data_IF_130172633227
#
_entry.id   IF_130172633227
#
_cell.length_a   1.000
_cell.length_b   1.000
_cell.length_c   1.000
_cell.angle_alpha   90.00
_cell.angle_beta   90.00
_cell.angle_gamma   90.00
#
_symmetry.space_group_name_H-M   'P 1'
#
loop_
_entity.id
_entity.type
_entity.pdbx_description
1 polymer ?
#
# COMPACT_ATOMS: atom_id res chain seq x y z
N UNK A 1 11.55 -6.58 2.76
CA UNK A 1 10.55 -5.27 3.02
C UNK A 1 9.62 -4.72 2.09
N UNK A 2 8.45 -4.84 2.70
CA UNK A 2 7.62 -3.87 2.12
C UNK A 2 6.98 -2.82 2.91
N UNK A 3 6.94 -1.69 1.70
CA UNK A 3 6.42 -0.68 2.45
C UNK A 3 5.58 0.55 1.69
N UNK A 4 4.50 1.14 2.72
CA UNK A 4 3.54 1.70 2.24
C UNK A 4 3.62 3.34 2.54
N UNK A 5 3.91 4.16 1.49
CA UNK A 5 4.37 5.31 1.90
C UNK A 5 3.57 6.26 2.87
N UNK A 6 2.35 6.33 1.97
CA UNK A 6 1.19 6.97 2.63
C UNK A 6 0.02 6.51 1.69
N UNK A 7 -1.73 7.13 2.67
CA UNK A 7 -2.14 6.96 2.44
C UNK A 7 -3.71 7.87 2.05
N UNK A 8 -4.55 7.95 1.03
CA UNK A 8 -5.10 6.51 0.34
C UNK A 8 -3.78 6.07 -0.93
N UNK A 9 -4.03 4.45 -0.96
CA UNK A 9 -3.15 4.06 -1.96
C UNK A 9 -4.14 3.03 -2.70
N UNK A 10 -3.91 2.85 -4.02
CA UNK A 10 -5.00 2.16 -4.31
C UNK A 10 -4.61 0.62 -4.66
N UNK A 11 -5.64 -0.73 -4.61
CA UNK A 11 -5.75 -1.95 -4.21
C UNK A 11 -4.77 -2.49 -2.89
N UNK A 12 -5.58 -1.76 -1.50
CA UNK A 12 -5.43 -2.03 -0.23
C UNK A 12 -4.56 -3.85 0.40
N UNK A 13 -5.30 -4.54 -0.24
CA UNK A 13 -4.60 -5.79 -0.19
C UNK A 13 -3.53 -6.28 -0.62
N UNK A 14 -3.11 -5.04 -1.70
CA UNK A 14 -1.37 -5.88 -2.30
C UNK A 14 -0.40 -6.46 -1.83
N UNK A 15 -0.09 -5.13 -0.93
CA UNK A 15 1.20 -5.06 -0.02
C UNK A 15 1.35 -6.91 0.88
N UNK A 16 0.12 -6.90 1.38
CA UNK A 16 -0.32 -8.11 2.09
C UNK A 16 -0.58 -9.59 1.11
N UNK A 17 -0.71 -9.98 0.21
CA UNK A 17 -0.57 -10.39 -1.03
C UNK A 17 0.39 -10.75 -1.36
N UNK A 18 1.42 -9.85 -1.70
CA UNK A 18 2.75 -9.88 -1.87
C UNK A 18 3.73 -10.38 -1.20
N UNK A 19 3.37 -9.86 0.10
CA UNK A 19 3.99 -10.85 1.55
C UNK A 19 3.57 -12.17 1.45
N UNK A 20 2.58 -12.43 1.26
CA UNK A 20 1.87 -14.34 1.68
C UNK A 20 2.88 -14.78 0.29
N UNK A 21 2.78 -13.93 -0.98
CA UNK A 21 3.71 -14.26 -2.24
C UNK A 21 5.02 -15.01 -1.98
N UNK A 22 5.65 -14.06 -1.25
CA UNK A 22 7.23 -14.41 -0.88
C UNK A 22 7.20 -15.07 0.18
N UNK A 23 6.59 -15.29 0.88
CA UNK A 23 6.42 -16.57 2.14
C UNK A 23 7.03 -18.23 1.49
N UNK A 24 5.62 -17.97 0.76
CA UNK A 24 5.64 -19.36 0.02
C UNK A 24 6.31 -19.35 -1.64
N UNK A 25 6.86 -18.29 -1.72
CA UNK A 25 8.20 -18.74 -2.69
C UNK A 25 9.29 -18.73 -1.99
N UNK A 26 9.78 -18.25 -0.84
CA UNK A 26 10.82 -18.85 0.00
C UNK A 26 10.78 -20.41 0.51
N UNK A 27 9.37 -20.77 0.71
CA UNK A 27 9.17 -22.36 1.52
C UNK A 27 9.43 -23.05 0.53
N UNK A 28 8.46 -22.96 -0.79
CA UNK A 28 8.92 -23.78 -1.92
C UNK A 28 10.65 -23.61 -2.06
N UNK A 29 11.13 -23.17 -1.94
CA UNK A 29 12.97 -22.97 -2.33
C UNK A 29 13.55 -23.49 -0.45
N UNK A 30 13.06 -23.91 -0.08
CA UNK A 30 13.08 -24.50 1.30
C UNK A 30 14.54 -23.45 2.20
N UNK A 31 14.25 -22.51 1.66
CA UNK A 31 14.66 -20.88 2.76
C UNK A 31 14.06 -19.89 3.25
N UNK A 32 13.01 -20.27 3.60
CA UNK A 32 11.75 -19.15 4.15
C UNK A 32 12.62 -18.97 5.65
N UNK A 33 13.02 -19.58 5.96
CA UNK A 33 13.71 -19.49 7.01
C UNK A 33 14.79 -18.67 7.56
N UNK A 34 15.31 -18.27 6.56
CA UNK A 34 16.85 -17.37 6.42
C UNK A 34 16.50 -15.87 5.56
N UNK A 35 15.10 -15.94 5.59
CA UNK A 35 14.65 -14.55 4.91
C UNK A 35 13.52 -14.07 5.83
N UNK A 36 13.72 -12.57 6.22
CA UNK A 36 12.94 -11.70 7.12
C UNK A 36 11.71 -10.99 6.10
N UNK A 37 10.48 -11.05 6.65
CA UNK A 37 10.09 -10.67 5.77
C UNK A 37 9.21 -9.55 6.64
N UNK A 38 9.05 -8.09 6.05
CA UNK A 38 8.63 -7.27 6.74
C UNK A 38 8.01 -6.27 6.41
N UNK A 39 6.62 -5.33 6.83
CA UNK A 39 5.60 -4.49 6.40
C UNK A 39 5.77 -3.32 7.13
N UNK A 40 6.26 -2.07 6.38
CA UNK A 40 5.17 -0.47 7.14
C UNK A 40 4.25 -0.28 7.07
N UNK A 41 3.59 0.01 7.47
CA UNK A 41 2.33 0.65 7.27
C UNK A 41 2.42 1.83 8.05
N UNK A 42 1.70 3.05 7.56
CA UNK A 42 1.48 4.13 8.01
C UNK A 42 0.19 4.63 9.06
N UNK A 43 -0.49 3.65 8.73
CA UNK A 43 -1.79 3.09 9.10
C UNK A 43 -2.30 2.48 10.58
N UNK A 44 -2.96 2.17 11.65
CA UNK A 44 -3.55 1.62 12.94
C UNK A 44 -3.73 0.01 12.18
N UNK A 45 -4.14 0.09 11.22
CA UNK A 45 -4.46 -1.40 11.44
C UNK A 45 -3.99 -1.79 9.24
N UNK A 46 -4.48 -3.35 8.75
CA UNK A 46 -4.14 -3.67 7.56
C UNK A 46 -4.75 -2.84 6.65
N UNK A 47 -6.16 -2.86 6.49
CA UNK A 47 -7.70 -2.16 5.95
C UNK A 47 -7.97 -1.64 6.45
N UNK A 48 -8.21 -0.09 6.20
CA UNK A 48 -9.13 0.47 6.88
C UNK A 48 -10.63 0.75 6.88
N UNK A 49 -11.15 0.08 5.48
CA UNK A 49 -12.35 -0.38 5.46
C UNK A 49 -12.95 -1.57 6.11
N UNK A 50 -12.25 -2.50 6.27
CA UNK A 50 -12.45 -3.07 7.63
C UNK A 50 -11.53 -3.98 8.31
N UNK A 51 -12.34 -3.87 10.03
CA UNK A 51 -11.37 -4.24 11.11
C UNK A 51 -11.48 -5.51 10.88
N UNK A 52 -12.40 -6.64 10.99
CA UNK A 52 -12.81 -7.99 10.94
C UNK A 52 -11.80 -8.32 9.42
N UNK A 53 -11.44 -7.94 8.53
CA UNK A 53 -10.67 -8.12 7.30
C UNK A 53 -9.19 -7.81 8.23
N UNK A 54 -9.14 -6.68 8.75
CA UNK A 54 -7.92 -6.23 9.35
C UNK A 54 -7.09 -7.91 10.27
N UNK A 55 -8.22 -7.69 11.19
CA UNK A 55 -7.60 -8.80 12.46
C UNK A 55 -7.24 -10.05 11.63
N UNK A 56 -8.19 -10.76 10.47
CA UNK A 56 -7.51 -11.85 9.55
C UNK A 56 -6.40 -11.77 9.14
N UNK A 57 -5.86 -10.80 8.65
CA UNK A 57 -4.77 -10.58 8.23
C UNK A 57 -3.96 -10.63 8.87
N UNK A 58 -4.02 -9.39 10.17
CA UNK A 58 -2.50 -9.70 11.54
C UNK A 58 -2.55 -11.12 11.98
N UNK A 59 -3.26 -12.30 12.00
CA UNK A 59 -3.41 -13.15 12.47
C UNK A 59 -2.65 -14.30 11.38
N UNK A 60 -3.03 -14.03 10.33
CA UNK A 60 -2.10 -14.82 8.88
C UNK A 60 -0.62 -13.98 9.18
N UNK A 61 -0.20 -12.98 9.34
CA UNK A 61 0.98 -12.37 9.33
C UNK A 61 1.68 -13.01 10.20
N UNK A 62 1.17 -13.43 11.49
CA UNK A 62 1.60 -13.60 12.33
C UNK A 62 2.09 -15.09 12.81
N UNK A 63 0.98 -15.75 11.97
CA UNK A 63 1.33 -17.62 11.83
C UNK A 63 2.43 -17.60 10.81
N UNK A 64 2.42 -16.60 9.54
CA UNK A 64 3.52 -16.66 8.77
C UNK A 64 5.17 -16.38 8.92
N UNK A 65 4.84 -15.85 10.50
CA UNK A 65 6.09 -14.72 11.16
C UNK A 65 6.65 -14.05 9.89
N UNK A 66 5.44 -13.34 9.72
CA UNK A 66 5.73 -11.88 8.55
C UNK A 66 5.50 -10.70 10.04
N UNK A 67 6.57 -9.19 10.03
CA UNK A 67 6.62 -8.22 10.62
C UNK A 67 5.80 -7.33 10.14
N UNK A 68 4.79 -6.86 11.20
CA UNK A 68 3.72 -5.62 10.26
C UNK A 68 4.38 -4.87 11.51
N UNK A 69 4.79 -4.01 11.18
CA UNK A 69 4.98 -2.79 11.82
C UNK A 69 4.09 -1.18 11.38
N UNK A 70 2.86 -1.30 12.17
CA UNK A 70 1.86 -0.61 12.32
C UNK A 70 1.97 1.50 12.62
N UNK A 71 1.76 2.16 12.09
CA UNK A 71 2.06 3.49 12.34
C UNK A 71 3.78 3.95 12.13
N UNK A 72 4.06 3.25 10.91
CA UNK A 72 5.60 3.62 10.81
C UNK A 72 5.45 3.97 9.20
N UNK A 73 5.16 5.45 9.10
CA UNK A 73 5.00 5.89 7.83
C UNK A 73 7.13 6.17 7.35
N UNK A 74 7.08 5.92 5.98
CA UNK A 74 8.59 5.99 5.46
C UNK A 74 8.38 7.12 5.09
N UNK A 75 9.74 8.27 5.51
CA UNK A 75 9.99 9.78 5.26
C UNK A 75 10.83 9.24 3.54
N UNK A 76 12.02 8.40 3.95
CA UNK A 76 13.28 8.23 3.28
C UNK A 76 13.59 6.95 3.52
N UNK A 77 13.83 6.86 1.68
CA UNK A 77 14.36 5.41 1.44
C UNK A 77 16.07 5.46 0.99
N UNK A 78 16.99 5.57 1.55
CA UNK A 78 18.57 5.37 1.48
C UNK A 78 18.67 4.01 0.68
N UNK A 79 18.63 4.20 -0.39
CA UNK A 79 18.98 2.64 -0.98
C UNK A 79 20.35 2.82 -1.43
N UNK A 80 21.44 3.39 -0.98
CA UNK A 80 23.36 3.23 -0.76
C UNK A 80 23.31 2.40 0.56
N UNK A 81 22.86 2.48 1.50
CA UNK A 81 22.45 2.07 3.15
C UNK A 81 21.21 1.01 2.95
N UNK A 82 20.97 1.04 2.00
CA UNK A 82 19.68 0.35 2.06
C UNK A 82 18.57 -0.32 3.44
N UNK A 83 18.51 1.06 3.54
CA UNK A 83 17.65 1.25 4.83
C UNK A 83 16.31 2.05 4.18
N UNK A 84 15.31 1.83 5.12
CA UNK A 84 14.00 2.61 5.21
C UNK A 84 14.10 3.19 6.45
N UNK A 85 13.65 4.75 6.16
CA UNK A 85 13.40 5.87 7.22
C UNK A 85 12.09 5.57 7.45
N UNK A 86 11.60 6.13 9.23
CA UNK A 86 10.83 5.86 9.54
C UNK A 86 10.39 6.99 10.67
N UNK A 87 9.72 8.42 10.30
CA UNK A 87 9.29 8.84 11.25
C UNK A 87 10.73 9.82 12.05
N UNK A 88 11.34 9.68 13.33
CA UNK A 88 12.53 10.50 14.17
C UNK A 88 13.60 9.31 14.23
N UNK A 89 14.11 8.96 12.84
CA UNK A 89 15.07 8.52 12.58
C UNK A 89 15.20 6.78 13.04
N UNK A 90 14.23 6.14 13.30
CA UNK A 90 13.91 4.69 12.95
C UNK A 90 14.65 4.12 11.81
N UNK A 91 15.69 3.45 11.75
CA UNK A 91 15.59 2.38 10.55
C UNK A 91 15.90 1.24 10.29
N UNK A 92 15.09 0.63 9.33
CA UNK A 92 14.98 -0.35 8.87
C UNK A 92 15.76 -0.51 7.81
N UNK A 93 16.59 -2.25 8.19
CA UNK A 93 17.62 -2.51 7.10
C UNK A 93 16.89 -3.66 6.17
N UNK A 94 16.86 -3.53 4.92
CA UNK A 94 16.57 -4.22 3.72
C UNK A 94 18.12 -5.02 2.97
N UNK A 95 17.39 -6.02 1.83
CA UNK A 95 18.28 -6.86 1.26
C UNK A 95 16.95 -6.64 -0.23
N UNK A 96 15.77 -6.65 -0.40
CA UNK A 96 14.76 -6.30 -1.21
C UNK A 96 13.99 -5.58 -0.99
N UNK A 97 13.54 -4.16 -1.29
CA UNK A 97 13.01 -3.20 -1.24
C UNK A 97 11.60 -3.17 -2.40
N UNK A 98 9.86 -3.31 -1.45
CA UNK A 98 8.95 -3.31 -2.24
C UNK A 98 8.27 -1.92 -2.12
N UNK A 99 8.39 -0.76 -2.63
CA UNK A 99 7.53 0.10 -2.48
C UNK A 99 5.96 0.65 -2.67
N UNK A 100 5.15 0.51 -2.03
CA UNK A 100 4.20 1.41 -2.46
C UNK A 100 3.95 2.77 -2.53
N UNK A 101 4.34 3.63 -3.48
CA UNK A 101 4.20 5.12 -3.26
C UNK A 101 3.08 5.89 -3.41
N UNK A 102 3.72 7.31 -3.05
CA UNK A 102 1.92 7.72 -3.26
C UNK A 102 1.22 8.22 -4.45
N UNK A 103 0.32 7.69 -4.33
CA UNK A 103 -0.78 7.47 -5.63
C UNK A 103 -1.28 9.02 -5.57
N UNK A 104 -1.02 9.05 -7.07
CA UNK A 104 -1.41 10.72 -7.70
C UNK A 104 -2.44 10.10 -9.11
N UNK A 105 -3.47 11.31 -9.05
CA UNK A 105 -4.06 11.15 -10.61
C UNK A 105 -3.15 11.74 -11.95
N UNK A 106 -3.30 10.99 -12.89
CA UNK A 106 -2.21 11.66 -14.09
C UNK A 106 -2.69 13.10 -14.11
N UNK A 107 -1.74 13.45 -14.82
CA UNK A 107 -1.69 15.18 -14.82
C UNK A 107 -2.79 15.46 -15.83
N UNK A 108 -3.06 14.67 -16.76
CA UNK A 108 -4.48 15.03 -17.80
C UNK A 108 -5.47 15.28 -17.24
N UNK A 109 -5.64 14.76 -15.62
CA UNK A 109 -6.94 14.86 -14.59
C UNK A 109 -6.74 16.08 -13.98
N UNK A 110 -5.99 16.23 -13.66
CA UNK A 110 -4.91 17.17 -12.69
C UNK A 110 -5.35 18.49 -13.65
N UNK A 111 -5.36 18.58 -14.71
CA UNK A 111 -5.28 19.78 -15.58
C UNK A 111 -6.77 19.89 -16.26
N UNK A 112 -7.42 19.32 -15.79
CA UNK A 112 -8.96 19.37 -15.90
C UNK A 112 -9.72 20.01 -15.54
N UNK A 113 -10.77 20.30 -15.57
CA UNK A 113 -11.76 20.79 -14.14
C UNK A 113 -12.10 19.34 -13.91
N UNK A 114 -12.50 18.08 -14.06
CA UNK A 114 -12.51 16.62 -13.72
C UNK A 114 -11.80 16.68 -12.72
N UNK A 115 -10.62 17.31 -12.35
CA UNK A 115 -9.60 16.87 -11.01
C UNK A 115 -9.21 18.28 -10.28
N UNK A 116 -9.91 18.45 -10.47
CA UNK A 116 -10.05 20.13 -9.13
C UNK A 116 -10.38 19.67 -7.00
N UNK A 117 -10.28 18.60 -7.84
CA UNK A 117 -10.05 17.82 -6.43
C UNK A 117 -9.07 16.55 -6.08
N UNK A 118 -8.27 16.58 -6.96
CA UNK A 118 -7.60 15.24 -7.11
C UNK A 118 -8.05 14.59 -8.02
N UNK A 119 -8.64 13.20 -7.54
CA UNK A 119 -9.61 11.91 -7.91
C UNK A 119 -10.67 12.43 -8.89
N UNK A 120 -10.97 11.95 -9.64
CA UNK A 120 -12.80 12.57 -10.41
C UNK A 120 -13.32 11.55 -9.30
N UNK A 121 -14.71 12.71 -8.77
CA UNK A 121 -15.79 12.26 -8.58
C UNK A 121 -16.65 11.91 -8.96
N UNK A 122 -17.09 10.56 -9.21
CA UNK A 122 -18.68 10.15 -9.53
C UNK A 122 -19.45 9.89 -8.46
N UNK A 123 -20.63 9.43 -8.96
CA UNK A 123 -21.58 8.85 -8.48
C UNK A 123 -21.42 7.23 -8.75
N UNK A 124 -21.38 6.83 -7.30
CA UNK A 124 -21.22 5.38 -7.39
C UNK A 124 -22.16 4.24 -7.96
N UNK A 125 -23.52 4.69 -8.47
CA UNK A 125 -24.40 3.81 -8.69
C UNK A 125 -24.31 4.19 -10.83
N UNK A 126 -23.86 4.99 -10.92
CA UNK A 126 -23.78 5.36 -12.15
C UNK A 126 -22.70 5.52 -12.93
N UNK A 127 -21.35 5.87 -12.01
CA UNK A 127 -20.52 6.26 -12.64
C UNK A 127 -20.25 7.78 -13.15
N UNK A 128 -21.33 8.74 -13.24
CA UNK A 128 -21.39 9.58 -13.78
C UNK A 128 -20.74 10.79 -13.08
N UNK A 129 -19.79 11.65 -13.92
CA UNK A 129 -18.93 12.91 -13.44
C UNK A 129 -20.32 14.00 -13.26
N UNK A 130 -19.95 14.78 -12.76
CA UNK A 130 -20.58 16.19 -12.33
C UNK A 130 -20.45 16.93 -14.07
N UNK A 131 -19.86 16.93 -15.08
CA UNK A 131 -19.77 16.79 -16.32
C UNK A 131 -21.68 16.11 -17.07
N UNK A 132 -22.10 16.59 -18.11
CA UNK A 132 -22.75 16.25 -18.78
C UNK A 132 -21.97 14.92 -19.85
N UNK A 133 -22.31 14.04 -20.21
CA UNK A 133 -22.10 13.36 -20.93
C UNK A 133 -20.64 12.70 -20.45
N UNK A 134 -20.58 13.07 -19.17
CA UNK A 134 -19.00 12.31 -19.08
C UNK A 134 -18.78 11.40 -17.41
N UNK A 135 -18.39 10.09 -17.99
CA UNK A 135 -18.16 9.18 -17.31
C UNK A 135 -16.91 8.68 -16.60
N UNK A 136 -16.42 8.45 -15.31
CA UNK A 136 -15.34 7.63 -14.96
C UNK A 136 -15.47 6.55 -14.28
N UNK A 137 -14.45 5.83 -14.66
CA UNK A 137 -14.46 4.63 -13.81
C UNK A 137 -12.82 4.12 -13.54
N UNK A 138 -12.70 2.99 -12.68
CA UNK A 138 -10.99 2.53 -12.08
C UNK A 138 -10.08 3.46 -11.21
N UNK A 139 -9.46 3.55 -11.39
CA UNK A 139 -8.27 3.88 -9.96
C UNK A 139 -8.49 5.46 -10.03
N UNK A 140 -8.68 5.79 -11.46
CA UNK A 140 -8.55 7.14 -11.48
C UNK A 140 -9.79 8.00 -10.51
N UNK A 141 -11.15 6.97 -10.17
CA UNK A 141 -11.98 7.61 -9.29
C UNK A 141 -11.68 7.39 -7.91
N UNK A 142 -12.80 8.67 -7.30
CA UNK A 142 -12.61 8.70 -5.82
C UNK A 142 -14.65 8.26 -6.07
N UNK A 143 -14.59 7.24 -4.99
CA UNK A 143 -16.23 6.99 -4.42
C UNK A 143 -15.99 7.20 -3.07
#
# INVERSE_FOLDING_TARGET
MIAIFDKPYKCPPAPYEAAFQLDDFYRDRGIRQDVGIDILIPGPIPLPISETVSAGIEKLLTEKKIGLHKKHKVAEVDYRAKQAVVGNETRFPYDLFLGVPIHRPPAVVLDSPLGEQGWIRVDPATMRTSFDGVWAMGDVVHI
#
